data_IF_215322310900
#
_entry.id   IF_215322310900
#
_cell.length_a   1.000
_cell.length_b   1.000
_cell.length_c   1.000
_cell.angle_alpha   90.00
_cell.angle_beta   90.00
_cell.angle_gamma   90.00
#
_symmetry.space_group_name_H-M   'P 1'
#
loop_
_entity.id
_entity.type
_entity.pdbx_description
1 polymer ?
#
# COMPACT_ATOMS: atom_id res chain seq x y z
N UNK A 1 41.73 29.33 -25.51
CA UNK A 1 41.17 28.47 -24.84
C UNK A 1 41.55 28.41 -23.26
N UNK A 2 40.87 28.90 -22.98
CA UNK A 2 41.07 29.06 -21.49
C UNK A 2 39.33 29.50 -20.79
N UNK A 3 38.40 28.95 -20.99
CA UNK A 3 36.84 29.78 -20.03
C UNK A 3 36.12 28.29 -19.21
N UNK A 4 37.32 27.18 -19.01
CA UNK A 4 36.73 26.02 -18.08
C UNK A 4 37.44 25.39 -17.11
N UNK A 5 38.31 26.67 -16.92
CA UNK A 5 39.07 26.55 -15.07
C UNK A 5 38.80 26.99 -13.72
N UNK A 6 37.57 28.06 -14.29
CA UNK A 6 36.99 28.29 -12.83
C UNK A 6 36.01 27.78 -12.28
N UNK A 7 35.35 26.84 -13.18
CA UNK A 7 33.99 25.61 -12.20
C UNK A 7 34.95 24.91 -11.20
N UNK A 8 35.84 24.08 -11.73
CA UNK A 8 36.70 23.51 -10.61
C UNK A 8 37.06 24.25 -10.13
N UNK A 9 37.84 25.40 -9.83
CA UNK A 9 38.05 25.88 -8.89
C UNK A 9 37.10 26.53 -7.59
N UNK A 10 35.91 26.36 -8.07
CA UNK A 10 34.92 26.44 -7.02
C UNK A 10 34.20 25.30 -6.46
N UNK A 11 34.28 23.98 -7.16
CA UNK A 11 34.05 22.77 -6.72
C UNK A 11 34.86 22.28 -6.00
N UNK A 12 36.39 22.64 -5.88
CA UNK A 12 36.96 22.19 -4.76
C UNK A 12 36.80 23.36 -3.45
N UNK A 13 37.02 24.23 -3.84
CA UNK A 13 37.01 25.39 -2.68
C UNK A 13 35.46 25.20 -2.12
N UNK A 14 34.19 24.87 -2.14
CA UNK A 14 33.45 24.86 -1.54
C UNK A 14 32.77 23.64 -1.51
N UNK A 15 34.00 22.43 -1.51
CA UNK A 15 33.52 20.86 -0.98
C UNK A 15 32.90 20.18 0.15
N UNK A 16 32.91 21.27 0.85
CA UNK A 16 32.23 20.70 2.17
C UNK A 16 30.97 21.52 2.27
N UNK A 17 30.24 22.30 1.13
CA UNK A 17 28.73 22.74 1.29
C UNK A 17 28.56 22.08 0.21
N UNK A 18 28.92 20.85 -0.46
CA UNK A 18 28.08 20.12 -1.76
C UNK A 18 27.62 18.74 -0.71
N UNK A 19 26.69 18.61 -0.85
CA UNK A 19 26.28 16.54 -0.83
C UNK A 19 26.13 15.92 -2.42
N UNK A 20 27.09 14.66 -2.19
CA UNK A 20 26.54 14.54 -3.42
C UNK A 20 25.83 12.52 -2.94
N UNK A 21 25.75 12.60 -1.56
CA UNK A 21 24.93 11.68 -0.95
C UNK A 21 24.39 12.14 0.09
N UNK A 22 22.96 11.61 0.75
CA UNK A 22 22.00 11.65 1.98
C UNK A 22 23.01 11.61 3.10
N UNK A 23 23.67 10.85 3.39
CA UNK A 23 25.08 10.58 4.44
C UNK A 23 25.71 12.03 4.94
N UNK A 24 25.66 12.79 3.48
CA UNK A 24 26.61 14.14 3.41
C UNK A 24 25.57 15.43 3.94
N UNK A 25 24.20 15.29 4.20
CA UNK A 25 23.87 16.31 4.74
C UNK A 25 23.19 16.18 6.16
N UNK A 26 23.76 16.86 7.01
CA UNK A 26 23.23 17.02 8.23
C UNK A 26 22.14 17.50 8.67
N UNK A 27 21.42 17.95 7.81
CA UNK A 27 20.25 18.61 8.37
C UNK A 27 20.60 20.19 9.32
N UNK A 28 19.24 20.35 9.58
CA UNK A 28 19.21 21.75 9.99
C UNK A 28 18.62 21.64 11.72
N UNK A 29 19.32 22.03 12.51
CA UNK A 29 18.55 21.64 13.71
C UNK A 29 17.23 21.73 13.95
N UNK A 30 16.34 20.75 14.72
CA UNK A 30 14.73 21.27 14.91
C UNK A 30 14.26 22.64 15.43
N UNK A 31 15.51 22.97 16.57
CA UNK A 31 15.05 24.16 16.66
C UNK A 31 14.84 25.63 15.67
N UNK A 32 15.47 25.35 14.64
CA UNK A 32 15.83 26.33 13.61
C UNK A 32 14.31 26.27 12.67
N UNK A 33 14.29 24.65 12.09
CA UNK A 33 13.66 24.26 10.94
C UNK A 33 12.45 23.98 11.41
N UNK A 34 11.10 23.71 12.62
CA UNK A 34 10.07 23.12 13.12
C UNK A 34 9.62 23.76 12.13
N UNK A 35 8.24 23.29 11.50
CA UNK A 35 7.19 23.91 10.61
C UNK A 35 5.88 22.92 11.66
N UNK A 36 4.83 24.07 11.99
CA UNK A 36 3.59 23.63 12.73
C UNK A 36 2.68 23.70 11.52
N UNK A 37 2.32 22.47 10.80
CA UNK A 37 0.88 22.98 9.53
C UNK A 37 -0.48 23.10 10.52
N UNK A 38 -1.05 24.04 10.22
CA UNK A 38 -1.90 24.67 10.96
C UNK A 38 -2.84 23.51 10.64
N UNK A 39 -4.12 22.75 11.64
CA UNK A 39 -5.61 21.95 11.11
C UNK A 39 -5.92 22.16 11.87
N UNK A 40 -7.21 22.61 11.37
CA UNK A 40 -8.49 23.05 11.68
C UNK A 40 -9.39 21.93 12.76
N UNK A 41 -9.41 22.74 14.54
CA UNK A 41 -9.71 22.10 15.27
C UNK A 41 -10.79 21.33 14.86
N UNK A 42 -11.21 20.06 15.53
CA UNK A 42 -12.12 19.18 15.64
C UNK A 42 -12.13 18.37 14.32
N UNK A 43 -11.23 18.52 13.32
CA UNK A 43 -10.71 17.82 11.86
C UNK A 43 -10.23 16.19 12.11
N UNK A 44 -10.47 14.86 11.92
CA UNK A 44 -9.91 14.05 12.31
C UNK A 44 -9.10 13.47 11.08
N UNK A 45 -8.21 13.34 11.31
CA UNK A 45 -7.37 12.20 10.30
C UNK A 45 -7.89 11.24 9.65
N UNK A 46 -7.79 11.35 8.38
CA UNK A 46 -7.81 9.95 7.46
C UNK A 46 -7.37 9.44 6.83
N UNK A 47 -7.65 8.04 7.22
CA UNK A 47 -6.45 6.70 7.16
C UNK A 47 -6.45 6.91 5.17
N UNK A 48 -5.15 7.10 4.20
CA UNK A 48 -5.63 6.85 3.08
C UNK A 48 -5.09 5.87 2.75
N UNK A 49 -5.86 4.90 1.84
CA UNK A 49 -5.37 3.68 1.63
C UNK A 49 -4.46 3.54 0.99
N UNK A 50 -3.00 2.84 0.56
CA UNK A 50 -2.23 2.54 -0.35
C UNK A 50 -2.59 2.26 -1.91
N UNK A 51 -2.07 3.48 -2.69
CA UNK A 51 -1.62 3.50 -4.05
C UNK A 51 -1.28 1.95 -4.47
N UNK A 52 -1.91 1.28 -5.45
CA UNK A 52 -1.58 0.25 -5.90
C UNK A 52 -0.57 0.86 -6.91
N UNK A 53 0.88 0.17 -6.98
CA UNK A 53 2.09 0.24 -7.51
C UNK A 53 2.56 -1.19 -8.27
N UNK A 54 3.28 -1.03 -9.69
CA UNK A 54 3.75 -1.95 -10.35
C UNK A 54 4.93 -2.89 -9.36
N UNK A 55 5.52 -3.99 -9.84
CA UNK A 55 6.52 -4.80 -8.89
C UNK A 55 7.46 -3.98 -9.13
N UNK A 56 8.17 -3.31 -10.11
CA UNK A 56 9.16 -2.41 -10.42
C UNK A 56 9.08 -1.38 -10.01
N UNK A 57 8.25 -0.59 -9.92
CA UNK A 57 8.08 0.39 -8.72
C UNK A 57 8.50 0.25 -7.63
N UNK A 58 7.73 -0.68 -7.30
CA UNK A 58 7.84 -1.05 -5.39
C UNK A 58 9.15 -1.57 -4.86
N UNK A 59 9.82 -2.11 -6.07
CA UNK A 59 11.40 -2.62 -5.38
C UNK A 59 12.29 -1.52 -5.33
N UNK A 60 12.52 -0.22 -6.59
CA UNK A 60 12.65 1.07 -6.38
C UNK A 60 12.23 1.66 -5.43
N UNK A 61 10.98 1.96 -4.86
CA UNK A 61 10.53 2.66 -3.61
C UNK A 61 11.21 2.04 -2.38
N UNK A 62 11.27 1.09 -2.38
CA UNK A 62 11.64 0.18 -0.96
C UNK A 62 12.96 0.23 -0.83
N UNK A 63 14.04 0.32 -1.95
CA UNK A 63 15.29 0.99 -2.15
C UNK A 63 15.74 2.21 -1.78
N UNK A 64 15.02 3.06 -2.48
CA UNK A 64 14.49 4.49 -1.40
C UNK A 64 14.57 4.55 -0.71
N UNK A 65 13.51 4.01 0.12
CA UNK A 65 12.91 3.98 1.70
C UNK A 65 14.10 3.68 2.45
N UNK A 66 14.81 2.56 2.46
CA UNK A 66 16.11 2.32 3.32
C UNK A 66 17.51 3.48 3.58
N UNK A 67 17.19 3.92 1.88
CA UNK A 67 18.09 4.70 1.83
C UNK A 67 18.02 5.97 2.35
N UNK A 68 16.99 6.25 2.61
CA UNK A 68 16.14 7.81 3.74
C UNK A 68 16.40 7.53 4.81
N UNK A 69 15.95 6.40 5.07
CA UNK A 69 15.77 6.19 6.63
C UNK A 69 17.65 5.83 6.94
N UNK A 70 18.41 5.46 6.29
CA UNK A 70 19.95 5.36 6.83
C UNK A 70 20.34 6.85 6.83
N UNK A 71 20.24 7.93 6.36
CA UNK A 71 20.03 9.15 6.24
C UNK A 71 19.67 9.67 7.26
N UNK A 72 18.34 9.30 8.10
CA UNK A 72 17.99 9.84 9.09
C UNK A 72 16.49 10.96 8.65
N UNK A 73 16.43 10.89 7.77
CA UNK A 73 15.59 11.65 6.96
C UNK A 73 14.00 11.49 7.17
N UNK A 74 13.60 10.38 7.27
CA UNK A 74 12.64 9.65 7.47
C UNK A 74 12.53 8.37 8.86
N UNK A 75 11.60 8.63 9.54
CA UNK A 75 11.41 7.43 10.39
C UNK A 75 10.15 6.88 10.25
N UNK A 76 10.49 5.96 10.94
CA UNK A 76 8.84 4.66 11.35
C UNK A 76 8.18 5.47 12.45
N UNK A 77 7.05 6.01 12.09
CA UNK A 77 5.83 6.31 13.04
C UNK A 77 4.52 5.21 13.35
N UNK A 78 4.70 4.93 14.47
CA UNK A 78 3.24 4.22 14.81
C UNK A 78 2.01 5.06 15.07
N UNK A 79 1.62 5.41 14.18
CA UNK A 79 0.20 5.87 14.77
C UNK A 79 -1.20 5.33 15.55
N UNK A 80 -1.62 6.21 16.37
CA UNK A 80 -3.33 5.39 17.29
C UNK A 80 -4.00 5.49 16.04
N UNK A 81 -4.47 4.29 15.50
CA UNK A 81 -5.15 4.13 14.51
C UNK A 81 -6.78 4.32 15.07
N UNK A 82 -6.96 4.44 16.62
CA UNK A 82 -8.45 5.05 17.25
C UNK A 82 -8.48 6.56 16.44
N UNK A 83 -7.46 7.24 16.02
CA UNK A 83 -7.87 8.64 15.99
C UNK A 83 -8.48 9.05 14.37
N UNK A 84 -8.24 7.95 13.72
CA UNK A 84 -8.45 8.24 12.16
C UNK A 84 -10.05 8.37 11.96
N UNK A 85 -10.40 8.62 10.99
CA UNK A 85 -11.89 8.58 10.32
C UNK A 85 -11.14 6.92 9.35
N UNK A 86 -12.65 6.04 10.07
CA UNK A 86 -12.43 4.82 9.01
C UNK A 86 -13.07 5.16 7.56
N UNK A 87 -12.01 4.31 7.38
CA UNK A 87 -12.23 4.26 5.63
C UNK A 87 -13.71 3.90 5.33
N UNK A 88 -14.00 4.43 4.10
CA UNK A 88 -15.72 3.45 2.93
C UNK A 88 -15.83 2.03 3.17
N UNK A 89 -14.45 1.67 2.77
CA UNK A 89 -14.22 0.36 2.68
C UNK A 89 -14.13 -0.36 4.36
N UNK A 90 -14.12 0.27 5.17
CA UNK A 90 -13.93 -0.48 6.64
C UNK A 90 -15.61 -0.18 7.27
N UNK A 91 -16.15 0.83 7.11
CA UNK A 91 -17.84 1.20 7.47
C UNK A 91 -18.47 -0.28 6.56
N UNK A 92 -18.21 -0.58 5.26
CA UNK A 92 -19.40 -1.54 4.63
C UNK A 92 -18.71 -2.66 5.13
N UNK A 93 -17.77 -2.74 5.65
CA UNK A 93 -17.16 -4.13 6.00
C UNK A 93 -17.86 -4.16 7.71
N UNK A 94 -17.60 -3.30 8.66
CA UNK A 94 -18.16 -2.93 9.69
C UNK A 94 -20.25 -3.16 9.58
N UNK A 95 -20.30 -2.92 8.72
CA UNK A 95 -22.54 -2.93 8.46
C UNK A 95 -22.45 -4.20 8.03
N UNK A 96 -21.34 -5.14 7.00
CA UNK A 96 -21.94 -6.32 6.98
C UNK A 96 -21.38 -7.22 8.34
N UNK A 97 -20.46 -7.27 9.38
CA UNK A 97 -20.35 -7.89 10.31
C UNK A 97 -21.39 -7.58 11.17
N UNK A 98 -22.58 -6.42 11.36
CA UNK A 98 -23.25 -5.89 12.16
C UNK A 98 -24.06 -6.71 11.77
N UNK A 99 -24.58 -7.04 10.50
CA UNK A 99 -25.89 -7.82 9.94
C UNK A 99 -25.49 -8.81 9.56
N UNK A 100 -24.51 -9.70 9.99
CA UNK A 100 -24.44 -11.24 10.11
C UNK A 100 -24.63 -11.30 11.66
N UNK A 101 -23.88 -10.61 12.44
CA UNK A 101 -24.36 -10.52 13.68
C UNK A 101 -25.92 -10.36 13.98
N UNK A 102 -26.33 -9.67 13.93
CA UNK A 102 -27.78 -9.34 13.85
C UNK A 102 -28.79 -10.68 13.14
N UNK A 103 -28.08 -11.28 11.86
CA UNK A 103 -28.58 -12.30 11.86
C UNK A 103 -28.60 -13.84 11.95
N UNK A 104 -26.91 -13.65 12.83
CA UNK A 104 -26.80 -14.78 14.17
C UNK A 104 -27.48 -14.39 15.39
N UNK A 105 -28.24 -13.40 15.94
CA UNK A 105 -28.35 -12.98 16.77
C UNK A 105 -29.81 -13.32 16.92
N UNK A 106 -30.68 -12.95 16.12
CA UNK A 106 -32.28 -13.08 15.10
C UNK A 106 -32.52 -14.23 15.24
N UNK A 107 -32.13 -15.60 15.72
CA UNK A 107 -32.34 -16.56 15.62
C UNK A 107 -33.17 -17.33 14.33
N UNK A 108 -32.68 -16.43 12.97
CA UNK A 108 -33.04 -16.78 11.44
C UNK A 108 -32.01 -17.48 11.09
N UNK A 109 -30.96 -18.15 11.86
CA UNK A 109 -29.59 -19.15 11.48
C UNK A 109 -30.28 -20.14 11.37
N UNK A 110 -31.57 -20.51 11.75
CA UNK A 110 -31.65 -21.98 11.84
C UNK A 110 -32.43 -22.89 10.51
N UNK A 111 -32.44 -21.81 9.82
CA UNK A 111 -33.00 -22.81 7.95
C UNK A 111 -31.76 -23.74 7.11
N UNK A 112 -30.66 -23.47 7.85
CA UNK A 112 -29.35 -25.06 7.05
C UNK A 112 -29.73 -25.86 8.05
N UNK A 113 -30.33 -26.05 8.72
CA UNK A 113 -29.99 -27.38 9.15
C UNK A 113 -31.15 -28.08 9.96
N UNK A 114 -32.42 -27.84 9.00
CA UNK A 114 -33.55 -28.84 8.90
C UNK A 114 -33.65 -29.92 7.91
N UNK A 115 -33.45 -30.05 6.86
CA UNK A 115 -33.29 -31.23 6.14
C UNK A 115 -31.56 -31.67 5.87
N UNK A 116 -31.25 -32.27 6.66
CA UNK A 116 -29.92 -33.45 6.33
C UNK A 116 -30.01 -34.33 5.24
N UNK A 117 -30.45 -33.59 4.07
CA UNK A 117 -30.52 -34.26 2.42
C UNK A 117 -28.78 -33.81 2.25
N UNK A 118 -27.71 -34.83 1.44
CA UNK A 118 -26.82 -34.35 0.68
C UNK A 118 -27.37 -34.14 -0.37
N UNK A 119 -27.31 -33.00 -1.26
CA UNK A 119 -27.49 -32.86 -2.55
C UNK A 119 -26.63 -33.85 -3.14
N UNK A 120 -26.79 -35.03 -4.07
CA UNK A 120 -26.19 -35.42 -4.52
C UNK A 120 -26.30 -35.24 -5.78
N UNK A 121 -25.07 -34.19 -6.15
CA UNK A 121 -25.04 -34.15 -7.52
C UNK A 121 -24.84 -35.17 -8.57
N UNK A 122 -25.37 -36.36 -8.87
CA UNK A 122 -25.87 -37.53 -9.34
C UNK A 122 -25.03 -37.53 -10.96
N UNK A 123 -24.08 -38.15 -11.19
CA UNK A 123 -23.62 -38.51 -12.77
C UNK A 123 -24.85 -39.83 -13.11
N UNK A 124 -25.07 -38.78 -14.42
CA UNK A 124 -25.46 -39.46 -15.48
C UNK A 124 -25.02 -39.29 -16.62
N UNK A 125 -24.16 -39.95 -17.01
CA UNK A 125 -23.11 -39.74 -18.77
C UNK A 125 -24.12 -40.48 -19.63
N UNK A 126 -24.47 -40.11 -20.56
CA UNK A 126 -24.25 -40.48 -22.08
C UNK A 126 -24.95 -39.75 -22.90
N UNK A 127 -23.37 -39.10 -23.72
CA UNK A 127 -23.03 -39.45 -24.79
C UNK A 127 -23.92 -38.66 -26.07
N UNK A 128 -23.02 -37.67 -26.56
CA UNK A 128 -23.54 -37.20 -28.28
C UNK A 128 -22.56 -36.72 -28.48
N UNK A 129 -21.85 -37.06 -29.44
CA UNK A 129 -20.77 -37.52 -30.15
C UNK A 129 -20.27 -36.39 -31.36
N UNK A 130 -18.95 -36.17 -31.09
CA UNK A 130 -18.20 -36.05 -32.27
C UNK A 130 -18.34 -34.43 -32.98
N UNK A 131 -17.08 -33.36 -32.95
CA UNK A 131 -15.87 -33.66 -33.73
C UNK A 131 -14.65 -33.09 -33.24
N UNK A 132 -13.40 -33.37 -33.22
CA UNK A 132 -12.30 -33.09 -32.70
C UNK A 132 -12.26 -31.54 -33.16
N UNK A 133 -10.69 -31.32 -31.88
CA UNK A 133 -9.61 -30.87 -33.08
C UNK A 133 -8.74 -31.47 -31.87
N UNK A 134 -7.30 -32.38 -31.97
CA UNK A 134 -5.95 -32.36 -31.91
C UNK A 134 -4.91 -31.16 -32.25
N UNK A 135 -4.12 -31.10 -31.29
CA UNK A 135 -3.01 -29.64 -31.32
C UNK A 135 -2.92 -28.40 -31.04
N UNK A 136 -1.78 -28.04 -29.87
CA UNK A 136 -0.98 -28.18 -30.11
C UNK A 136 0.03 -26.79 -30.42
N UNK A 137 0.80 -26.51 -29.68
CA UNK A 137 1.63 -25.05 -30.49
C UNK A 137 1.14 -23.78 -30.10
N UNK A 138 1.43 -23.13 -29.22
CA UNK A 138 3.06 -22.03 -29.66
C UNK A 138 2.71 -20.84 -30.31
N UNK A 139 2.86 -19.62 -30.21
CA UNK A 139 3.17 -18.41 -30.69
C UNK A 139 2.03 -17.65 -31.15
N UNK A 140 2.23 -16.52 -30.28
CA UNK A 140 2.30 -15.05 -30.28
C UNK A 140 3.05 -14.15 -29.19
#
# INVERSE_FOLDING_TARGET
MSCWTGTHLILTEFQCCLAWDYDEMPGLPRDLVGHELPIQSGFMPFKQPPRRMSSEVELKVKEEIERLLKAGFIRTARPRLSIFQPSKSEEHLGDLEQRQEILASSGLARLHAVHGLPIAIGLHSTIGLGIGWSKGALCA
#
